data_IF_117374661334
#
_entry.id   IF_117374661334
#
_cell.length_a   1.000
_cell.length_b   1.000
_cell.length_c   1.000
_cell.angle_alpha   90.00
_cell.angle_beta   90.00
_cell.angle_gamma   90.00
#
_symmetry.space_group_name_H-M   'P 1'
#
loop_
_entity.id
_entity.type
_entity.pdbx_description
1 polymer ?
#
# COMPACT_ATOMS: atom_id res chain seq x y z
N UNK A 1 13.08 -1.29 -8.98
CA UNK A 1 11.62 -0.62 -8.33
C UNK A 1 12.16 -0.71 -6.51
N UNK A 2 11.93 0.19 -5.95
CA UNK A 2 11.84 0.65 -4.33
C UNK A 2 10.38 0.28 -4.15
N UNK A 3 10.03 -0.28 -2.77
CA UNK A 3 8.93 -0.49 -1.90
C UNK A 3 8.82 0.21 -0.86
N UNK A 4 8.21 0.73 0.00
CA UNK A 4 8.17 1.50 1.03
C UNK A 4 6.98 0.69 1.88
N UNK A 5 6.82 -0.10 3.14
CA UNK A 5 5.75 -0.33 3.93
C UNK A 5 5.78 0.22 5.00
N UNK A 6 4.36 0.78 5.49
CA UNK A 6 3.53 1.47 6.51
C UNK A 6 2.91 0.06 7.24
N UNK A 7 3.52 0.05 8.72
CA UNK A 7 2.64 -0.83 9.33
C UNK A 7 2.20 0.07 10.81
N UNK A 8 0.41 0.19 11.21
CA UNK A 8 0.10 0.87 12.00
C UNK A 8 -0.55 -0.32 12.49
N UNK A 9 -0.22 -0.32 13.88
CA UNK A 9 -1.17 -1.18 15.36
C UNK A 9 -2.76 -0.45 15.72
N UNK A 10 -3.15 -1.27 15.87
CA UNK A 10 -4.36 -0.42 16.56
C UNK A 10 -4.60 -0.13 17.47
N UNK A 11 -3.33 0.05 18.66
CA UNK A 11 -3.47 1.01 19.35
C UNK A 11 -2.01 2.23 18.91
N UNK A 12 -1.55 2.43 17.72
CA UNK A 12 -1.09 3.49 17.70
C UNK A 12 -1.54 4.16 16.53
N UNK A 13 -2.91 4.09 15.91
CA UNK A 13 -3.81 5.02 15.00
C UNK A 13 -4.51 5.17 16.18
N UNK A 14 -4.91 6.38 15.11
CA UNK A 14 -5.78 7.72 15.72
C UNK A 14 -7.29 7.42 16.29
N UNK A 15 -7.81 6.03 15.22
CA UNK A 15 -9.24 5.21 14.65
C UNK A 15 -9.35 4.21 15.63
N UNK A 16 -8.43 3.98 16.28
CA UNK A 16 -8.25 2.18 16.89
C UNK A 16 -8.27 1.31 15.63
N UNK A 17 -7.91 1.43 14.26
CA UNK A 17 -7.87 0.44 13.11
C UNK A 17 -6.71 -0.24 13.22
N UNK A 18 -6.75 -0.99 11.96
CA UNK A 18 -4.87 -1.52 11.88
C UNK A 18 -4.84 -1.46 10.47
N UNK A 19 -3.79 -0.76 9.82
CA UNK A 19 -3.65 -0.17 8.68
C UNK A 19 -2.00 -0.60 8.40
N UNK A 20 -2.15 -1.44 6.71
CA UNK A 20 -1.08 -1.59 5.83
C UNK A 20 -1.18 -1.24 4.79
N UNK A 21 -0.06 -0.43 4.59
CA UNK A 21 0.16 0.31 3.21
C UNK A 21 1.41 -0.15 2.39
N UNK A 22 1.61 -0.46 1.98
CA UNK A 22 2.84 -0.50 0.54
C UNK A 22 2.98 0.10 -0.75
N UNK A 23 3.52 1.27 -1.07
CA UNK A 23 3.65 1.87 -2.57
C UNK A 23 4.37 0.31 -3.02
N UNK A 24 3.73 0.38 -4.44
CA UNK A 24 3.90 0.24 -5.78
C UNK A 24 4.48 0.66 -6.72
N UNK A 25 6.13 1.41 -6.51
CA UNK A 25 6.75 2.21 -7.73
C UNK A 25 6.76 1.75 -9.06
N UNK A 26 6.95 2.54 -10.11
CA UNK A 26 7.39 2.01 -11.34
C UNK A 26 8.68 2.31 -11.70
N UNK A 27 9.53 1.93 -13.17
CA UNK A 27 10.39 2.37 -13.17
C UNK A 27 10.50 3.71 -13.76
N UNK A 28 11.74 4.38 -13.67
CA UNK A 28 11.52 5.95 -14.01
C UNK A 28 11.39 6.10 -15.65
N UNK A 29 10.19 7.08 -16.06
CA UNK A 29 9.73 6.86 -17.78
C UNK A 29 8.11 5.59 -17.37
N UNK A 30 8.45 4.88 -16.88
CA UNK A 30 7.72 3.58 -17.02
C UNK A 30 6.17 3.84 -16.30
N UNK A 31 4.85 3.78 -17.45
CA UNK A 31 3.39 3.55 -16.87
C UNK A 31 3.37 2.65 -16.57
N UNK A 32 2.58 1.68 -15.42
CA UNK A 32 2.07 0.71 -14.62
C UNK A 32 0.49 1.00 -14.74
N UNK A 33 0.23 0.73 -15.25
CA UNK A 33 -1.63 0.32 -15.00
C UNK A 33 -1.43 -0.52 -13.61
N UNK A 34 -2.89 0.37 -12.48
CA UNK A 34 -3.06 -0.34 -11.50
C UNK A 34 -4.44 -1.11 -11.61
N UNK A 35 -5.04 -1.66 -11.36
CA UNK A 35 -6.38 -2.62 -10.75
C UNK A 35 -6.74 -3.17 -9.65
N UNK A 36 -7.83 -2.87 -9.82
CA UNK A 36 -8.47 -3.17 -8.17
C UNK A 36 -9.26 -4.75 -8.53
N UNK A 37 -9.24 -5.52 -8.01
CA UNK A 37 -9.70 -6.91 -8.83
C UNK A 37 -10.81 -7.63 -7.51
N UNK A 38 -11.66 -7.88 -7.74
CA UNK A 38 -11.81 -8.90 -6.17
C UNK A 38 -11.87 -10.53 -7.43
N UNK A 39 -11.99 -10.94 -6.02
CA UNK A 39 -11.26 -13.17 -6.82
C UNK A 39 -12.23 -13.47 -5.55
N UNK A 40 -13.17 -14.30 -5.68
CA UNK A 40 -13.84 -14.99 -4.77
C UNK A 40 -13.45 -16.58 -5.15
#
# INVERSE_FOLDING_TARGET
MSCTTILVGKKASYDGSTMIARNMDSGSGEYTPKKMCYVA
#
